data_IF_172887018431
#
_entry.id   IF_172887018431
#
_cell.length_a   1.000
_cell.length_b   1.000
_cell.length_c   1.000
_cell.angle_alpha   90.00
_cell.angle_beta   90.00
_cell.angle_gamma   90.00
#
_symmetry.space_group_name_H-M   'P 1'
#
loop_
_entity.id
_entity.type
_entity.pdbx_description
1 polymer ?
#
# COMPACT_ATOMS: atom_id res chain seq x y z
N UNK A 1 -2.07 -1.32 -5.88
CA UNK A 1 -2.60 -2.50 -5.51
C UNK A 1 -1.61 -3.87 -6.15
N UNK A 2 -0.99 -5.13 -5.45
CA UNK A 2 -0.78 -6.01 -5.72
C UNK A 2 -1.01 -6.96 -6.90
N UNK A 3 0.22 -7.38 -7.73
CA UNK A 3 -0.59 -8.17 -8.92
C UNK A 3 -0.97 -9.36 -8.87
N UNK A 4 -0.41 -10.06 -7.81
CA UNK A 4 -0.65 -11.41 -7.71
C UNK A 4 -1.71 -11.02 -6.76
N UNK A 5 -2.47 -12.55 -6.28
CA UNK A 5 -3.37 -13.10 -5.51
C UNK A 5 -3.52 -14.25 -5.62
N UNK A 6 -4.95 -14.95 -4.53
CA UNK A 6 -5.38 -16.25 -4.38
C UNK A 6 -6.44 -16.36 -4.50
N UNK A 7 -7.19 -17.42 -4.63
CA UNK A 7 -8.82 -17.59 -4.45
C UNK A 7 -9.02 -18.53 -3.29
N UNK A 8 -9.83 -18.77 -2.33
CA UNK A 8 -10.40 -19.17 -1.47
C UNK A 8 -12.10 -20.17 -2.21
N UNK A 9 -11.81 -21.53 -1.84
CA UNK A 9 -13.27 -21.98 -2.26
C UNK A 9 -13.57 -22.56 -0.78
N UNK A 10 -15.34 -23.39 -0.82
CA UNK A 10 -15.53 -24.48 0.17
C UNK A 10 -14.95 -25.67 -0.20
N UNK A 11 -15.54 -26.26 0.72
CA UNK A 11 -15.11 -27.87 0.55
C UNK A 11 -16.33 -28.75 -0.34
N UNK A 12 -17.86 -27.97 -0.16
CA UNK A 12 -18.79 -28.64 -1.09
C UNK A 12 -18.95 -28.18 -1.81
N UNK A 13 -19.84 -28.70 -2.77
CA UNK A 13 -20.80 -28.02 -3.47
C UNK A 13 -21.99 -27.02 -3.86
N UNK A 14 -21.86 -25.29 -4.00
CA UNK A 14 -22.68 -24.94 -3.97
C UNK A 14 -24.08 -25.36 -4.49
N UNK A 15 -25.05 -24.91 -3.35
CA UNK A 15 -26.59 -25.51 -3.58
C UNK A 15 -27.52 -24.48 -2.81
N UNK A 16 -28.33 -24.07 -3.10
CA UNK A 16 -29.44 -23.34 -2.02
C UNK A 16 -30.57 -24.25 -0.95
N UNK A 17 -30.26 -25.20 -0.92
CA UNK A 17 -31.32 -26.63 -0.25
C UNK A 17 -30.72 -26.53 1.25
N UNK A 18 -29.45 -26.34 0.78
CA UNK A 18 -27.82 -26.70 2.32
C UNK A 18 -27.48 -25.41 2.49
N UNK A 19 -27.21 -25.23 3.79
CA UNK A 19 -27.49 -23.84 3.83
C UNK A 19 -26.09 -23.97 4.82
N UNK A 20 -25.49 -25.48 4.94
CA UNK A 20 -23.93 -25.29 5.64
C UNK A 20 -22.56 -24.77 5.38
N UNK A 21 -21.98 -24.13 6.37
CA UNK A 21 -20.92 -23.66 6.30
C UNK A 21 -20.17 -24.00 5.21
N UNK A 22 -19.66 -25.33 5.09
CA UNK A 22 -18.77 -25.74 4.23
C UNK A 22 -19.23 -25.83 2.85
N UNK A 23 -20.33 -25.23 2.70
CA UNK A 23 -21.01 -24.90 1.17
C UNK A 23 -20.96 -23.38 0.76
N UNK A 24 -21.26 -22.56 1.50
CA UNK A 24 -21.24 -21.07 1.76
C UNK A 24 -19.90 -19.91 2.25
N UNK A 25 -19.32 -20.61 2.97
CA UNK A 25 -18.32 -19.74 3.83
C UNK A 25 -16.80 -20.27 3.19
N UNK A 26 -16.05 -19.25 2.06
CA UNK A 26 -14.83 -19.52 2.00
C UNK A 26 -13.55 -19.31 2.68
N UNK A 27 -13.84 -19.29 4.06
CA UNK A 27 -13.16 -18.50 5.28
C UNK A 27 -12.10 -19.95 5.51
N UNK A 28 -10.85 -19.82 5.12
CA UNK A 28 -9.60 -21.04 5.73
C UNK A 28 -10.20 -21.58 7.06
N UNK A 29 -10.17 -20.85 8.45
CA UNK A 29 -10.31 -20.92 9.83
C UNK A 29 -12.00 -21.45 9.83
N UNK A 30 -12.66 -21.65 8.77
CA UNK A 30 -13.85 -23.09 8.53
C UNK A 30 -13.28 -23.92 7.80
N UNK A 31 -13.14 -23.64 6.84
CA UNK A 31 -13.34 -24.58 5.39
C UNK A 31 -11.54 -25.95 5.98
N UNK A 32 -10.81 -25.45 6.72
CA UNK A 32 -9.89 -26.44 7.11
C UNK A 32 -10.19 -27.51 8.37
N UNK A 33 -11.89 -27.64 8.52
CA UNK A 33 -12.12 -28.04 9.34
C UNK A 33 -12.83 -29.54 8.94
N UNK A 34 -13.20 -29.13 7.28
CA UNK A 34 -14.49 -30.18 6.28
C UNK A 34 -13.03 -30.60 5.90
N UNK A 35 -12.09 -30.10 5.67
CA UNK A 35 -10.24 -30.58 4.69
C UNK A 35 -10.64 -32.70 5.23
N UNK A 36 -11.30 -33.35 5.71
CA UNK A 36 -11.35 -34.68 5.93
C UNK A 36 -12.33 -35.04 5.26
N UNK A 37 -13.68 -34.34 5.17
CA UNK A 37 -14.99 -34.93 4.95
C UNK A 37 -14.93 -35.66 3.20
N UNK A 38 -15.84 -36.37 2.56
CA UNK A 38 -15.96 -36.71 1.28
C UNK A 38 -16.14 -35.36 0.97
N UNK A 39 -14.96 -35.04 -0.32
CA UNK A 39 -15.17 -33.58 -0.78
C UNK A 39 -15.93 -34.10 -2.63
N UNK A 40 -17.19 -33.67 -2.02
CA UNK A 40 -18.05 -33.68 -3.43
C UNK A 40 -17.29 -33.08 -4.86
N UNK A 41 -16.77 -33.82 -5.55
CA UNK A 41 -15.93 -33.00 -6.68
C UNK A 41 -14.73 -32.97 -6.33
N UNK A 42 -13.87 -33.78 -5.59
CA UNK A 42 -12.33 -33.66 -4.69
C UNK A 42 -11.28 -33.64 -5.90
N UNK A 43 -11.72 -34.31 -7.12
CA UNK A 43 -10.19 -34.37 -8.94
C UNK A 43 -10.30 -32.78 -8.62
N UNK A 44 -11.48 -31.74 -8.53
CA UNK A 44 -11.47 -30.97 -9.48
C UNK A 44 -10.74 -29.15 -8.15
N UNK A 45 -10.46 -29.48 -6.78
CA UNK A 45 -9.91 -28.77 -6.21
C UNK A 45 -9.01 -29.23 -5.35
N UNK A 46 -8.07 -28.51 -5.01
CA UNK A 46 -6.56 -29.02 -4.25
C UNK A 46 -6.71 -28.68 -2.87
N UNK A 47 -6.53 -29.67 -1.89
CA UNK A 47 -6.24 -29.94 -0.62
C UNK A 47 -6.71 -29.05 0.49
N UNK A 48 -5.67 -27.85 -0.35
CA UNK A 48 -6.04 -26.69 0.52
C UNK A 48 -7.41 -26.11 0.41
N UNK A 49 -7.93 -25.95 -0.35
CA UNK A 49 -8.84 -25.31 -0.83
C UNK A 49 -8.71 -23.62 -1.29
N UNK A 50 -7.42 -23.76 -2.05
CA UNK A 50 -7.20 -22.59 -2.85
C UNK A 50 -6.40 -22.66 -3.92
N UNK A 51 -6.83 -21.83 -4.89
CA UNK A 51 -5.57 -21.81 -5.74
C UNK A 51 -4.96 -20.50 -5.92
N UNK A 52 -3.58 -20.52 -6.60
CA UNK A 52 -2.98 -18.67 -7.13
C UNK A 52 -3.48 -18.58 -8.42
N UNK A 53 -2.84 -16.84 -8.73
CA UNK A 53 -3.81 -16.37 -9.57
C UNK A 53 -3.46 -17.04 -11.09
N UNK A 54 -2.21 -18.12 -11.30
CA UNK A 54 -1.91 -18.87 -12.59
C UNK A 54 -2.72 -19.42 -12.44
N UNK A 55 -3.30 -20.62 -11.60
CA UNK A 55 -3.98 -21.81 -11.55
C UNK A 55 -5.22 -21.39 -11.56
N UNK A 56 -5.91 -20.06 -11.64
CA UNK A 56 -7.08 -19.20 -11.87
C UNK A 56 -7.16 -18.81 -13.18
N UNK A 57 -5.59 -18.58 -13.87
CA UNK A 57 -6.02 -17.93 -15.44
C UNK A 57 -5.97 -18.98 -16.23
N UNK A 58 -5.34 -20.28 -15.97
CA UNK A 58 -5.17 -21.40 -16.73
C UNK A 58 -6.99 -22.17 -16.60
N UNK A 59 -7.44 -21.88 -15.57
CA UNK A 59 -8.58 -22.45 -15.41
C UNK A 59 -9.19 -21.52 -16.39
N UNK A 60 -9.61 -20.53 -16.37
CA UNK A 60 -10.60 -19.66 -17.42
C UNK A 60 -9.78 -19.60 -18.78
N UNK A 61 -8.64 -19.99 -19.02
CA UNK A 61 -8.24 -20.46 -20.13
C UNK A 61 -8.59 -21.75 -20.79
N UNK A 62 -8.79 -22.50 -19.70
CA UNK A 62 -9.47 -23.75 -20.47
C UNK A 62 -10.97 -23.93 -20.83
N UNK A 63 -11.60 -22.79 -20.13
CA UNK A 63 -12.85 -22.25 -20.32
C UNK A 63 -12.71 -21.75 -21.98
N UNK A 64 -12.08 -21.47 -22.52
CA UNK A 64 -11.84 -20.11 -23.62
C UNK A 64 -12.12 -18.86 -23.04
N UNK A 65 -12.02 -18.42 -21.28
CA UNK A 65 -12.13 -17.25 -21.39
C UNK A 65 -11.13 -16.41 -20.36
N UNK A 66 -10.06 -16.74 -20.41
CA UNK A 66 -8.61 -16.51 -20.06
C UNK A 66 -8.99 -14.67 -20.41
N UNK A 67 -9.54 -14.00 -21.45
CA UNK A 67 -9.57 -12.82 -21.84
C UNK A 67 -10.42 -12.00 -20.56
N UNK A 68 -11.06 -12.65 -20.02
CA UNK A 68 -11.86 -12.17 -18.82
C UNK A 68 -11.25 -11.74 -17.67
N UNK A 69 -10.20 -12.30 -17.24
CA UNK A 69 -8.98 -11.94 -16.24
C UNK A 69 -8.60 -10.24 -16.65
N UNK A 70 -7.89 -10.18 -17.66
CA UNK A 70 -7.59 -8.66 -17.99
C UNK A 70 -8.51 -7.65 -18.30
N UNK A 71 -9.42 -7.98 -19.32
CA UNK A 71 -10.82 -7.12 -19.77
C UNK A 71 -11.63 -6.65 -18.82
N UNK A 72 -11.77 -7.50 -17.62
CA UNK A 72 -13.23 -7.40 -16.48
C UNK A 72 -12.62 -7.62 -15.30
N UNK A 73 -12.45 -8.89 -14.96
CA UNK A 73 -12.18 -8.75 -13.33
C UNK A 73 -11.27 -8.15 -12.87
N UNK A 74 -10.03 -7.89 -13.37
CA UNK A 74 -8.85 -7.33 -12.38
C UNK A 74 -9.46 -5.77 -12.61
N UNK A 75 -9.72 -5.03 -14.17
CA UNK A 75 -10.10 -3.61 -14.26
C UNK A 75 -11.23 -3.30 -13.28
N UNK A 76 -12.20 -4.37 -13.05
CA UNK A 76 -13.03 -4.18 -11.68
C UNK A 76 -12.77 -4.17 -10.74
N UNK A 77 -11.88 -5.32 -10.31
CA UNK A 77 -11.46 -4.63 -8.83
C UNK A 77 -10.62 -3.38 -8.55
N UNK A 78 -9.79 -2.75 -9.71
CA UNK A 78 -9.17 -1.82 -9.21
C UNK A 78 -9.84 -0.38 -9.25
N UNK A 79 -11.16 -0.76 -10.01
CA UNK A 79 -12.45 0.36 -9.29
C UNK A 79 -13.19 -0.15 -8.34
N UNK A 80 -13.21 -0.97 -7.55
CA UNK A 80 -13.96 -1.04 -6.68
C UNK A 80 -12.79 -0.42 -5.71
N UNK A 81 -11.49 -0.67 -5.33
CA UNK A 81 -10.99 -0.91 -4.44
C UNK A 81 -10.49 1.10 -4.75
N UNK A 82 -10.66 1.54 -5.77
CA UNK A 82 -10.47 3.14 -6.07
C UNK A 82 -11.92 3.43 -5.29
N UNK A 83 -12.92 3.17 -5.75
CA UNK A 83 -14.37 3.92 -5.56
C UNK A 83 -14.19 3.55 -3.94
N UNK A 84 -13.62 2.80 -3.01
CA UNK A 84 -13.88 2.93 -1.48
C UNK A 84 -13.02 3.31 -0.87
N UNK A 85 -11.45 3.59 -1.53
CA UNK A 85 -10.46 4.54 -0.79
C UNK A 85 -11.13 5.77 -1.13
N UNK A 86 -11.46 6.85 -2.28
CA UNK A 86 -11.74 7.96 -2.85
C UNK A 86 -13.56 8.26 -1.74
N UNK A 87 -14.05 7.37 -1.48
CA UNK A 87 -15.31 7.69 -1.04
C UNK A 87 -14.63 7.65 0.93
N UNK A 88 -13.64 7.28 1.16
CA UNK A 88 -13.17 7.11 2.55
C UNK A 88 -11.86 8.23 2.92
N UNK A 89 -11.62 9.01 2.09
CA UNK A 89 -10.61 10.57 1.79
C UNK A 89 -10.86 11.24 2.81
N UNK A 90 -12.20 11.63 2.99
CA UNK A 90 -12.59 12.73 4.12
C UNK A 90 -12.45 12.49 5.65
N UNK A 91 -12.72 11.06 6.14
CA UNK A 91 -12.42 10.76 6.77
C UNK A 91 -11.02 10.30 7.49
N UNK A 92 -9.96 9.74 6.25
CA UNK A 92 -8.61 8.97 6.55
C UNK A 92 -8.21 9.93 7.13
N UNK A 93 -7.10 9.20 8.11
CA UNK A 93 -6.14 10.48 8.74
C UNK A 93 -4.75 10.01 8.59
N UNK A 94 -4.25 10.93 6.95
CA UNK A 94 -3.09 11.03 6.08
C UNK A 94 -2.33 11.63 6.99
N UNK A 95 -1.29 10.78 7.92
CA UNK A 95 0.16 10.77 8.01
C UNK A 95 0.94 10.87 7.28
N UNK A 96 2.25 12.02 7.29
CA UNK A 96 3.83 11.52 6.43
C UNK A 96 4.29 10.05 7.01
N UNK A 97 4.77 9.21 6.36
CA UNK A 97 5.63 8.26 6.47
C UNK A 97 4.93 7.54 7.23
N UNK A 98 3.09 7.26 7.36
CA UNK A 98 2.12 5.89 7.55
C UNK A 98 1.85 5.39 6.74
N UNK A 99 1.82 4.32 6.14
CA UNK A 99 1.51 3.09 5.80
C UNK A 99 0.65 1.84 6.21
N UNK A 100 -0.86 1.59 5.51
CA UNK A 100 -1.30 -0.02 5.77
C UNK A 100 -1.19 -0.72 4.58
N UNK A 101 -1.42 -2.16 5.04
CA UNK A 101 -1.82 -3.20 4.04
C UNK A 101 -3.12 -3.47 4.29
N UNK A 102 -3.64 -3.54 3.15
CA UNK A 102 -5.33 -4.08 3.45
C UNK A 102 -5.36 -5.18 2.69
N UNK A 103 -5.89 -6.28 3.15
CA UNK A 103 -6.70 -7.45 2.53
C UNK A 103 -8.03 -7.01 1.60
N UNK A 104 -8.36 -7.32 0.63
CA UNK A 104 -9.45 -6.75 -0.14
C UNK A 104 -10.48 -8.41 -0.49
N UNK A 105 -11.70 -8.77 -0.38
CA UNK A 105 -12.02 -9.86 -0.59
C UNK A 105 -13.26 -9.84 -1.28
N UNK A 106 -13.40 -10.63 -2.54
CA UNK A 106 -13.08 -10.32 -3.97
C UNK A 106 -14.76 -11.59 -4.34
N UNK A 107 -16.19 -11.48 -4.66
CA UNK A 107 -16.44 -12.32 -5.32
C UNK A 107 -16.50 -12.19 -6.54
N UNK A 108 -16.41 -13.14 -7.53
CA UNK A 108 -16.37 -13.15 -9.30
C UNK A 108 -17.92 -13.88 -8.96
N UNK A 109 -18.58 -12.82 -10.13
CA UNK A 109 -19.88 -13.23 -10.30
C UNK A 109 -19.77 -13.99 -11.85
N UNK A 110 -20.59 -14.99 -12.31
CA UNK A 110 -20.98 -15.77 -13.29
C UNK A 110 -20.88 -14.93 -14.61
N UNK A 111 -21.22 -13.59 -14.37
CA UNK A 111 -21.14 -12.24 -15.50
C UNK A 111 -19.40 -11.90 -15.60
N UNK A 112 -18.35 -12.66 -14.82
CA UNK A 112 -17.49 -11.99 -14.71
C UNK A 112 -16.83 -10.50 -13.96
N UNK A 113 -18.25 -9.78 -13.35
CA UNK A 113 -17.70 -8.77 -12.53
C UNK A 113 -17.55 -9.05 -11.36
N UNK A 114 -16.46 -8.55 -10.66
CA UNK A 114 -16.28 -8.43 -9.34
C UNK A 114 -16.67 -7.79 -8.17
N UNK A 115 -17.48 -8.44 -7.41
CA UNK A 115 -18.18 -7.91 -6.18
C UNK A 115 -16.96 -7.52 -4.91
N UNK A 116 -16.89 -6.34 -4.43
CA UNK A 116 -16.36 -6.29 -3.22
C UNK A 116 -17.11 -6.59 -1.93
N UNK A 117 -16.78 -7.16 -0.91
CA UNK A 117 -17.19 -7.73 0.12
C UNK A 117 -16.76 -7.33 1.29
N UNK A 118 -15.58 -7.30 1.54
CA UNK A 118 -15.11 -6.58 2.75
C UNK A 118 -13.32 -6.22 2.38
N UNK A 119 -12.96 -5.08 3.27
CA UNK A 119 -11.70 -4.78 3.36
C UNK A 119 -11.19 -4.86 4.67
N UNK A 120 -10.19 -5.87 4.61
CA UNK A 120 -9.49 -6.04 6.12
C UNK A 120 -8.31 -5.44 6.42
N UNK A 121 -8.27 -4.50 7.59
CA UNK A 121 -7.36 -4.34 8.15
C UNK A 121 -6.83 -5.38 8.92
N UNK A 122 -5.08 -5.40 8.61
CA UNK A 122 -4.29 -6.42 9.05
C UNK A 122 -4.48 -7.84 8.49
N UNK A 123 -4.35 -8.21 6.99
CA UNK A 123 -4.80 -9.36 6.70
C UNK A 123 -3.87 -10.42 7.44
N UNK A 124 -4.72 -11.78 6.79
CA UNK A 124 -3.42 -12.53 7.44
C UNK A 124 -2.73 -13.12 6.80
N UNK A 125 -1.07 -13.05 6.88
CA UNK A 125 -0.07 -13.23 5.91
C UNK A 125 0.61 -14.85 6.34
N UNK A 126 0.14 -15.34 7.09
CA UNK A 126 0.78 -16.77 7.47
C UNK A 126 0.30 -17.38 6.40
N UNK A 127 1.91 -18.47 6.80
CA UNK A 127 2.19 -19.32 5.38
C UNK A 127 1.28 -20.90 5.91
N UNK A 128 0.24 -20.69 5.87
CA UNK A 128 -0.92 -21.10 6.03
C UNK A 128 -1.37 -23.07 5.25
N UNK A 129 -0.85 -22.44 3.79
CA UNK A 129 -1.10 -23.40 2.65
C UNK A 129 -0.03 -23.35 1.99
N UNK A 130 0.22 -24.32 0.67
CA UNK A 130 0.81 -24.64 -0.17
C UNK A 130 1.01 -22.67 -0.91
N UNK A 131 -0.12 -21.76 -1.39
CA UNK A 131 -0.51 -20.79 -1.72
C UNK A 131 -0.14 -19.72 -1.15
N UNK A 132 -0.90 -19.46 0.15
CA UNK A 132 -0.33 -18.48 1.08
C UNK A 132 1.37 -18.18 1.44
N UNK A 133 2.01 -19.47 1.51
CA UNK A 133 3.69 -19.86 1.85
C UNK A 133 4.12 -18.80 0.65
N UNK A 134 3.78 -19.16 -0.03
CA UNK A 134 4.35 -17.92 -1.73
C UNK A 134 4.53 -16.99 -1.67
N UNK A 135 3.07 -16.32 -1.51
CA UNK A 135 2.46 -15.41 -1.84
C UNK A 135 2.77 -13.90 -0.87
N UNK A 136 2.62 -14.65 0.47
CA UNK A 136 2.75 -14.20 2.13
C UNK A 136 4.15 -13.09 2.21
N UNK A 137 5.05 -14.05 1.43
CA UNK A 137 6.68 -13.57 2.08
C UNK A 137 6.88 -12.63 0.72
N UNK A 138 6.41 -13.14 -0.56
CA UNK A 138 6.58 -11.70 -1.28
C UNK A 138 6.23 -10.65 -1.38
N UNK A 139 4.41 -10.39 -0.84
CA UNK A 139 3.69 -9.37 -0.71
C UNK A 139 4.83 -8.53 0.49
N UNK A 140 5.16 -9.05 1.10
CA UNK A 140 6.05 -8.14 2.65
C UNK A 140 7.61 -7.81 2.11
N UNK A 141 8.15 -8.88 0.99
CA UNK A 141 9.43 -8.75 0.22
C UNK A 141 9.18 -7.25 -0.76
N UNK A 142 8.08 -7.25 -1.81
CA UNK A 142 7.80 -6.39 -2.02
C UNK A 142 7.40 -4.70 -1.65
N UNK A 143 6.69 -4.53 -0.69
CA UNK A 143 6.08 -4.17 0.45
C UNK A 143 7.43 -3.25 1.02
N UNK A 144 8.19 -3.73 1.69
CA UNK A 144 9.91 -2.74 2.11
C UNK A 144 10.08 -2.26 0.62
N UNK A 145 10.07 -2.37 -0.68
CA UNK A 145 10.66 -2.24 -1.67
C UNK A 145 9.89 -0.69 -2.05
N UNK A 146 8.41 -1.17 -1.81
CA UNK A 146 7.29 0.09 -2.09
C UNK A 146 7.75 1.55 -1.11
N UNK A 147 7.47 1.28 0.08
CA UNK A 147 7.70 2.10 1.22
C UNK A 147 8.73 2.52 1.56
N UNK A 148 10.07 1.77 1.59
CA UNK A 148 11.36 2.27 1.75
C UNK A 148 12.02 2.49 0.40
N UNK A 149 13.02 1.57 -0.59
CA UNK A 149 13.43 1.82 -1.67
C UNK A 149 12.56 2.94 -2.51
N UNK A 150 11.60 3.16 -2.80
CA UNK A 150 10.59 3.77 -3.48
C UNK A 150 10.90 4.95 -3.32
N UNK A 151 10.88 5.34 -1.77
CA UNK A 151 10.61 6.41 -1.37
C UNK A 151 12.16 7.20 -0.73
N UNK A 152 13.37 6.34 -0.93
CA UNK A 152 14.26 7.34 -0.94
C UNK A 152 15.02 6.99 -2.61
N UNK A 153 14.88 6.08 -3.32
CA UNK A 153 14.91 6.77 -5.02
C UNK A 153 13.60 6.09 -6.23
N UNK A 154 13.14 7.36 -6.42
CA UNK A 154 12.24 6.71 -7.56
C UNK A 154 12.20 5.64 -8.62
N UNK A 155 13.74 5.51 -9.04
CA UNK A 155 14.08 4.38 -10.00
C UNK A 155 13.86 3.13 -9.11
N UNK A 156 13.87 2.54 -7.82
CA UNK A 156 13.77 1.48 -7.44
C UNK A 156 12.20 0.95 -8.00
N UNK A 157 12.43 -0.48 -7.98
CA UNK A 157 11.36 -1.52 -8.74
C UNK A 157 10.77 -1.75 -7.56
N UNK A 158 8.87 -1.59 -7.61
CA UNK A 158 7.97 -1.86 -6.68
C UNK A 158 7.83 -3.14 -6.58
N UNK A 159 8.32 -4.24 -7.35
CA UNK A 159 8.29 -5.55 -7.20
C UNK A 159 7.04 -6.26 -8.12
N UNK A 160 6.00 -6.76 -7.38
CA UNK A 160 4.53 -6.86 -8.26
C UNK A 160 3.78 -5.99 -7.92
N UNK A 161 3.70 -5.30 -6.49
CA UNK A 161 2.91 -3.87 -6.76
C UNK A 161 2.74 -2.74 -7.74
N UNK A 162 1.79 -2.29 -8.43
CA UNK A 162 1.45 -1.63 -9.07
C UNK A 162 0.83 -0.10 -8.26
N UNK A 163 1.06 1.20 -8.77
CA UNK A 163 0.43 2.49 -8.77
C UNK A 163 -0.82 2.11 -9.17
N UNK A 164 -1.73 2.34 -8.63
CA UNK A 164 -3.53 2.41 -9.37
C UNK A 164 -3.81 3.90 -9.18
N UNK A 165 -3.73 4.65 -8.04
CA UNK A 165 -3.92 6.15 -8.01
C UNK A 165 -3.17 6.86 -7.43
N UNK A 166 -2.72 7.83 -7.47
CA UNK A 166 -1.71 9.02 -6.50
C UNK A 166 -2.89 10.41 -6.31
N UNK A 167 -3.61 10.40 -5.27
CA UNK A 167 -3.62 11.93 -5.21
C UNK A 167 -2.49 12.83 -4.27
N UNK A 168 -2.18 13.97 -4.74
CA UNK A 168 -1.88 14.72 -4.26
C UNK A 168 -2.30 15.43 -2.63
N UNK A 169 -2.16 15.35 -1.34
CA UNK A 169 -2.47 15.76 -0.11
C UNK A 169 -2.55 16.96 -0.19
N UNK A 170 -3.42 17.98 -0.11
CA UNK A 170 -3.17 19.08 0.16
C UNK A 170 -2.37 19.40 1.55
N UNK A 171 -1.02 20.36 1.56
CA UNK A 171 -0.45 20.83 2.61
C UNK A 171 -1.40 21.81 3.83
N UNK A 172 -2.44 21.14 4.39
CA UNK A 172 -2.72 21.80 5.36
C UNK A 172 -1.65 21.97 6.77
N UNK A 173 -1.14 23.06 6.77
CA UNK A 173 -0.36 23.75 7.71
C UNK A 173 -0.73 23.12 8.92
N UNK A 174 0.30 22.97 9.64
CA UNK A 174 0.00 22.22 11.28
C UNK A 174 0.32 23.18 12.02
N UNK A 175 -0.77 23.07 12.96
CA UNK A 175 -1.09 24.38 13.99
C UNK A 175 -1.75 25.69 13.95
N UNK A 176 -2.86 26.02 14.45
CA UNK A 176 -3.86 26.87 14.44
C UNK A 176 -4.45 27.16 13.23
N UNK A 177 -5.80 27.55 14.28
CA UNK A 177 -6.96 27.74 12.75
C UNK A 177 -6.47 28.81 11.58
N UNK A 178 -6.89 28.66 11.01
CA UNK A 178 -6.60 28.60 9.47
C UNK A 178 -7.13 30.20 9.05
N UNK A 179 -6.67 31.50 9.45
CA UNK A 179 -7.17 32.49 9.29
C UNK A 179 -6.48 32.96 7.69
N UNK A 180 -7.40 32.49 6.91
CA UNK A 180 -7.12 32.72 5.58
C UNK A 180 -7.33 34.44 5.46
N UNK A 181 -6.26 35.34 4.91
CA UNK A 181 -6.95 36.30 4.80
C UNK A 181 -6.77 36.72 3.27
N UNK A 182 -7.82 36.75 2.41
CA UNK A 182 -7.70 37.17 1.01
C UNK A 182 -7.62 38.82 1.00
N UNK A 183 -6.88 39.38 0.15
CA UNK A 183 -7.42 40.78 -0.20
C UNK A 183 -6.46 40.92 -1.54
N UNK A 184 -7.00 42.50 -2.51
CA UNK A 184 -5.96 42.60 -3.19
C UNK A 184 -5.55 44.04 -3.08
N UNK A 185 -4.22 43.85 -4.04
CA UNK A 185 -3.59 45.47 -3.41
C UNK A 185 -4.23 46.56 -3.92
N UNK A 186 -4.31 47.69 -2.66
CA UNK A 186 -4.85 48.68 -2.82
C UNK A 186 -3.31 49.85 -3.71
N UNK A 187 -3.88 50.06 -5.25
CA UNK A 187 -3.16 50.64 -5.90
C UNK A 187 -3.27 52.30 -5.03
N UNK A 188 -2.56 53.04 -4.14
CA UNK A 188 -2.90 54.32 -3.78
C UNK A 188 -2.23 55.10 -4.73
N UNK A 189 -3.37 55.87 -4.72
CA UNK A 189 -3.31 57.52 -6.13
C UNK A 189 -2.38 58.54 -5.30
N UNK A 190 -2.28 58.22 -4.12
CA UNK A 190 -1.40 59.48 -3.55
C UNK A 190 -0.67 59.08 -3.33
N UNK A 191 1.01 58.60 -3.54
CA UNK A 191 2.18 58.39 -3.53
C UNK A 191 2.71 60.03 -3.42
N UNK A 192 2.51 60.72 -2.55
CA UNK A 192 3.18 62.29 -2.38
C UNK A 192 4.22 61.95 -2.62
N UNK A 193 5.02 63.16 -3.60
CA UNK A 193 6.83 62.91 -3.59
C UNK A 193 7.12 63.67 -1.81
N UNK A 194 7.71 62.64 -1.37
CA UNK A 194 8.19 63.60 -0.07
C UNK A 194 9.50 65.01 -0.49
N UNK A 195 9.48 65.67 -0.50
CA UNK A 195 10.18 66.72 -1.11
C UNK A 195 11.39 67.05 -0.39
N UNK A 196 12.81 66.09 -0.30
CA UNK A 196 13.75 65.66 0.15
C UNK A 196 14.84 65.42 -1.00
N UNK A 197 15.75 65.84 -1.14
CA UNK A 197 16.42 66.10 -2.29
C UNK A 197 17.53 64.67 -1.63
N UNK A 198 18.68 63.93 -2.60
CA UNK A 198 19.67 62.79 -1.79
C UNK A 198 20.42 63.57 -1.27
N UNK A 199 21.24 63.09 -0.30
CA UNK A 199 21.93 63.86 0.36
C UNK A 199 23.32 63.58 -0.17
N UNK A 200 24.67 63.86 -0.75
CA UNK A 200 25.81 63.96 -1.07
C UNK A 200 26.66 63.72 -0.12
N UNK A 201 27.27 62.94 0.46
CA UNK A 201 28.06 63.29 1.47
C UNK A 201 29.88 62.68 0.40
N UNK A 202 29.98 63.77 0.40
CA UNK A 202 31.35 64.42 -0.47
C UNK A 202 32.46 65.23 0.06
N UNK A 203 32.88 65.08 1.25
CA UNK A 203 33.94 65.62 1.75
C UNK A 203 34.70 64.15 2.92
N UNK A 204 35.70 63.56 3.11
CA UNK A 204 36.22 62.70 3.24
C UNK A 204 37.96 62.20 3.08
N UNK A 205 38.96 62.77 4.08
CA UNK A 205 40.48 62.91 3.43
C UNK A 205 40.61 61.51 3.02
N UNK A 206 41.77 62.06 1.87
CA UNK A 206 42.63 61.05 1.55
C UNK A 206 43.44 60.38 1.96
N UNK A 207 43.98 58.71 2.25
CA UNK A 207 44.99 58.08 2.74
C UNK A 207 45.66 57.44 1.90
N UNK A 208 46.90 57.30 1.70
CA UNK A 208 47.39 56.43 0.32
C UNK A 208 48.20 55.51 0.99
N UNK A 209 48.12 54.24 -0.13
CA UNK A 209 48.82 53.34 0.55
C UNK A 209 49.05 52.47 -1.21
N UNK A 210 49.82 51.83 -1.56
CA UNK A 210 49.66 51.09 -2.71
C UNK A 210 49.68 49.56 -3.05
N UNK A 211 48.54 49.33 -4.44
CA UNK A 211 49.35 48.07 -4.99
C UNK A 211 49.12 46.58 -4.48
N UNK A 212 48.95 45.72 -5.37
CA UNK A 212 49.52 45.46 -7.04
C UNK A 212 48.54 44.77 -7.29
N UNK A 213 48.44 44.69 -8.82
CA UNK A 213 47.92 43.88 -9.59
C UNK A 213 47.50 42.30 -9.46
N UNK A 214 46.23 41.78 -10.24
CA UNK A 214 45.74 40.85 -11.05
C UNK A 214 47.12 39.66 -11.64
N UNK A 215 46.76 38.60 -11.88
CA UNK A 215 45.50 37.95 -12.58
C UNK A 215 45.03 36.59 -12.36
N UNK A 216 43.46 35.68 -12.63
CA UNK A 216 42.98 34.49 -13.26
C UNK A 216 44.46 33.76 -13.63
N UNK A 217 44.52 32.18 -13.49
CA UNK A 217 44.59 31.28 -14.35
C UNK A 217 43.73 29.69 -13.61
N UNK A 218 43.32 29.55 -14.73
CA UNK A 218 42.06 27.91 -14.85
C UNK A 218 43.18 27.35 -15.58
N UNK A 219 43.73 25.70 -14.91
CA UNK A 219 43.48 24.56 -15.85
C UNK A 219 43.16 23.50 -14.38
N UNK A 220 42.45 22.55 -15.19
CA UNK A 220 42.17 21.32 -16.21
C UNK A 220 43.00 20.05 -16.33
N UNK A 221 42.09 18.66 -15.83
CA UNK A 221 42.10 17.33 -16.01
C UNK A 221 43.79 16.86 -16.02
N UNK A 222 43.54 15.62 -15.28
CA UNK A 222 44.01 14.34 -15.31
C UNK A 222 43.95 13.72 -14.26
N UNK A 223 43.63 12.31 -13.88
CA UNK A 223 43.40 11.37 -14.63
C UNK A 223 44.43 9.95 -14.81
N UNK A 224 44.45 9.06 -13.99
CA UNK A 224 45.24 7.89 -14.25
C UNK A 224 44.86 6.60 -13.42
N UNK A 225 44.94 5.49 -13.86
CA UNK A 225 44.61 4.35 -13.05
C UNK A 225 45.80 3.42 -12.13
N UNK A 226 45.60 2.57 -11.62
CA UNK A 226 44.28 1.78 -11.39
C UNK A 226 44.17 1.52 -9.87
N UNK A 227 43.83 0.03 -9.05
CA UNK A 227 44.25 -0.96 -9.03
C UNK A 227 43.33 -1.98 -8.46
N UNK A 228 43.61 -3.27 -8.43
CA UNK A 228 42.68 -4.36 -7.54
C UNK A 228 43.85 -5.62 -6.78
N UNK A 229 43.43 -6.07 -5.28
CA UNK A 229 44.15 -6.69 -4.80
C UNK A 229 43.05 -7.40 -3.77
N UNK A 230 43.14 -9.02 -4.03
CA UNK A 230 42.39 -10.01 -3.39
C UNK A 230 42.98 -10.13 -1.94
N UNK A 231 42.51 -10.76 -0.95
CA UNK A 231 42.79 -11.26 0.55
C UNK A 231 41.48 -12.23 0.65
N UNK A 232 42.52 -13.18 0.36
CA UNK A 232 42.10 -14.70 0.89
C UNK A 232 42.58 -15.02 2.36
N UNK A 233 41.14 -15.77 2.72
CA UNK A 233 42.19 -16.39 4.11
C UNK A 233 40.96 -17.54 4.55
N UNK A 234 41.39 -18.74 4.47
CA UNK A 234 41.13 -19.81 5.70
C UNK A 234 41.63 -19.63 7.03
N UNK A 235 41.42 -20.45 7.69
CA UNK A 235 41.17 -22.28 7.92
C UNK A 235 41.06 -23.04 9.15
N UNK A 236 40.30 -24.11 8.96
CA UNK A 236 40.15 -25.40 10.13
C UNK A 236 39.42 -24.69 11.50
N UNK A 237 38.94 -25.50 11.96
CA UNK A 237 38.28 -27.04 12.04
C UNK A 237 37.67 -27.39 13.68
N UNK A 238 36.99 -28.70 13.87
CA UNK A 238 36.64 -28.78 14.86
C UNK A 238 35.06 -28.45 15.80
N UNK A 239 34.72 -29.42 16.64
CA UNK A 239 34.43 -30.29 16.25
C UNK A 239 33.09 -30.79 17.35
N UNK A 240 32.33 -32.19 17.38
CA UNK A 240 31.54 -32.59 18.19
C UNK A 240 30.88 -33.03 19.21
N UNK A 241 29.87 -32.53 20.14
CA UNK A 241 29.26 -33.89 20.63
C UNK A 241 27.78 -33.26 21.33
N UNK A 242 27.32 -34.16 21.70
CA UNK A 242 25.79 -33.95 22.08
C UNK A 242 25.26 -33.39 23.30
N UNK A 243 23.79 -33.53 23.57
CA UNK A 243 23.05 -33.78 24.84
C UNK A 243 22.35 -33.20 24.95
N UNK A 244 20.47 -33.54 25.09
CA UNK A 244 19.38 -33.16 25.78
C UNK A 244 18.93 -32.05 25.63
N UNK A 245 17.84 -31.75 25.24
CA UNK A 245 16.48 -31.82 26.00
C UNK A 245 16.00 -30.98 26.91
N UNK A 246 15.47 -30.09 26.83
CA UNK A 246 14.00 -29.49 28.13
C UNK A 246 12.91 -28.72 27.08
N UNK A 247 12.15 -29.51 27.87
CA UNK A 247 10.76 -28.45 27.64
C UNK A 247 10.38 -27.35 28.09
N UNK A 248 9.95 -26.05 27.31
CA UNK A 248 9.37 -25.15 28.00
C UNK A 248 7.87 -24.89 27.23
N UNK A 249 6.74 -25.08 28.64
CA UNK A 249 5.68 -24.64 28.41
C UNK A 249 5.38 -23.18 28.68
N UNK A 250 4.87 -22.35 27.66
CA UNK A 250 4.50 -20.85 28.14
C UNK A 250 2.70 -21.20 28.21
N UNK A 251 1.99 -20.85 29.13
CA UNK A 251 0.63 -21.43 28.84
C UNK A 251 -0.20 -19.89 28.57
N UNK A 252 -1.74 -19.65 28.15
CA UNK A 252 -1.72 -18.34 28.00
C UNK A 252 -2.91 -18.20 29.04
N UNK A 253 -2.66 -16.80 28.83
CA UNK A 253 -3.46 -16.11 30.16
C UNK A 253 -4.18 -15.27 29.51
N UNK A 254 -5.72 -15.50 29.57
CA UNK A 254 -7.06 -15.08 28.88
C UNK A 254 -7.72 -14.19 30.18
N UNK A 255 -7.54 -12.68 29.90
CA UNK A 255 -7.99 -11.61 30.36
C UNK A 255 -9.00 -11.26 29.96
N UNK A 256 -10.00 -11.51 30.24
CA UNK A 256 -11.34 -10.88 29.59
C UNK A 256 -11.53 -9.83 30.32
N UNK A 257 -12.17 -8.25 30.17
CA UNK A 257 -12.80 -7.34 30.58
C UNK A 257 -14.09 -6.88 29.47
N UNK A 258 -14.86 -7.26 30.28
CA UNK A 258 -16.50 -6.60 29.70
C UNK A 258 -16.85 -5.75 29.78
N UNK A 259 -17.25 -4.60 29.08
CA UNK A 259 -17.94 -3.40 28.94
C UNK A 259 -19.26 -3.69 28.15
N UNK A 260 -20.34 -2.77 28.51
CA UNK A 260 -21.66 -2.72 27.84
C UNK A 260 -21.64 -1.88 26.62
N UNK A 261 -22.44 -2.54 25.64
CA UNK A 261 -23.14 -1.34 24.69
C UNK A 261 -24.47 -1.97 24.15
N UNK A 262 -25.32 -0.67 23.72
CA UNK A 262 -26.82 -1.29 24.13
C UNK A 262 -27.27 -1.62 22.50
N UNK A 263 -28.56 -2.59 22.46
CA UNK A 263 -29.11 -2.08 20.75
C UNK A 263 -30.08 -1.22 20.60
N UNK A 264 -29.99 -0.59 20.07
CA UNK A 264 -30.91 0.16 18.85
C UNK A 264 -30.54 0.09 17.84
N UNK A 265 -31.80 -0.77 16.92
CA UNK A 265 -32.96 -0.54 16.00
C UNK A 265 -32.86 0.53 14.93
N UNK A 266 -32.79 -0.07 13.56
CA UNK A 266 -32.68 0.43 12.46
C UNK A 266 -33.86 0.79 12.43
N UNK A 267 -34.43 1.73 11.65
CA UNK A 267 -35.99 2.38 10.92
C UNK A 267 -35.70 3.53 10.78
N UNK A 268 -36.25 4.24 9.50
CA UNK A 268 -36.64 5.41 8.93
C UNK A 268 -35.10 6.59 9.33
N UNK A 269 -35.47 7.95 8.98
CA UNK A 269 -35.87 8.41 7.60
C UNK A 269 -34.85 9.65 7.24
N UNK A 270 -35.04 10.16 5.87
CA UNK A 270 -36.08 10.46 4.76
C UNK A 270 -34.99 10.51 3.62
N UNK A 271 -35.70 10.51 2.33
CA UNK A 271 -35.47 10.59 1.19
C UNK A 271 -35.03 12.27 0.55
N UNK A 272 -33.80 12.76 0.41
CA UNK A 272 -33.94 13.81 -0.82
C UNK A 272 -33.08 13.42 -2.22
N UNK A 273 -32.86 13.86 -3.51
CA UNK A 273 -32.28 14.02 -4.11
C UNK A 273 -32.51 15.01 -5.21
N UNK A 274 -31.63 15.85 -5.01
CA UNK A 274 -32.16 17.07 -6.31
C UNK A 274 -32.31 16.71 -7.81
N UNK A 275 -33.09 16.67 -8.86
CA UNK A 275 -32.86 16.32 -9.99
C UNK A 275 -32.29 17.75 -11.05
N UNK A 276 -30.60 17.58 -11.55
CA UNK A 276 -30.24 18.59 -12.35
C UNK A 276 -30.75 17.66 -13.74
N UNK A 277 -30.81 18.78 -14.21
CA UNK A 277 -31.55 18.80 -15.77
C UNK A 277 -30.47 18.53 -17.00
N UNK A 278 -30.55 18.02 -17.82
CA UNK A 278 -30.00 17.85 -19.37
C UNK A 278 -30.51 19.65 -19.88
N UNK A 279 -29.44 19.92 -20.55
CA UNK A 279 -29.54 20.87 -21.33
C UNK A 279 -27.82 21.04 -21.66
#
# INVERSE_FOLDING_TARGET
>A
MYRNCYLRFSSRQFNLDDFSESIHLTNYSIQKNYAKEVREGADALPASNMWSLKRFQEHLQSLDKGFYWERKIYPDMKKNILAIVCASLDGMKMERNMFELYGADFMVTENFRTMLIEINTSPDLSSSTDVTSVICPAVLEDLVKVVIDNTKDKRAGTGQFELIHSLEIPRVAPYGYGLTVDGRSMQSKHRSKSPLSPINTSTGPTVVSTATSTPKRSTAAAGTTVATTIATGGIISTGANGGNAKHSRYAASSSESSSRGSKTSLTSVILDRPRTTLK
#
